data_IF_832898986007
#
_entry.id   IF_832898986007
#
_cell.length_a   1.000
_cell.length_b   1.000
_cell.length_c   1.000
_cell.angle_alpha   90.00
_cell.angle_beta   90.00
_cell.angle_gamma   90.00
#
_symmetry.space_group_name_H-M   'P 1'
#
loop_
_entity.id
_entity.type
_entity.pdbx_description
1 polymer ?
#
# COMPACT_ATOMS: atom_id res chain seq x y z
N UNK A 1 -12.03 4.43 7.34
CA UNK A 1 -11.41 4.17 8.25
C UNK A 1 -11.52 4.90 10.03
N UNK A 2 -11.54 6.09 10.09
CA UNK A 2 -11.43 6.85 11.29
C UNK A 2 -13.13 6.61 11.79
N UNK A 3 -14.13 7.02 10.97
CA UNK A 3 -15.33 6.79 11.46
C UNK A 3 -15.60 5.29 11.83
N UNK A 4 -15.10 4.12 11.27
CA UNK A 4 -14.84 2.60 11.91
C UNK A 4 -14.22 2.21 13.02
N UNK A 5 -12.83 3.42 13.56
CA UNK A 5 -12.80 3.57 14.52
C UNK A 5 -11.42 1.99 14.45
N UNK A 6 -10.92 2.31 12.92
CA UNK A 6 -9.33 1.21 12.78
C UNK A 6 -8.23 2.38 12.69
N UNK A 7 -8.35 3.47 12.38
CA UNK A 7 -7.54 4.25 12.74
C UNK A 7 -8.05 5.55 13.33
N UNK A 8 -6.42 5.99 14.03
CA UNK A 8 -6.92 7.59 15.16
C UNK A 8 -6.27 8.48 14.21
N UNK A 9 -6.40 9.98 13.99
CA UNK A 9 -5.21 10.87 13.47
C UNK A 9 -5.11 11.72 14.79
N UNK A 10 -3.54 12.01 14.55
CA UNK A 10 -3.08 13.00 15.84
C UNK A 10 -2.09 14.09 15.06
N UNK A 11 -2.72 15.53 15.37
CA UNK A 11 -1.64 16.28 15.08
C UNK A 11 -0.49 16.50 16.18
N UNK A 12 0.78 16.57 15.31
CA UNK A 12 1.93 16.57 16.09
C UNK A 12 2.09 17.63 17.02
N UNK A 13 2.50 17.93 18.02
CA UNK A 13 2.83 19.35 18.52
C UNK A 13 4.40 19.99 17.55
N UNK A 14 3.80 21.39 17.64
CA UNK A 14 5.28 21.63 16.95
C UNK A 14 5.12 21.83 15.24
N UNK A 15 4.22 21.00 14.83
CA UNK A 15 3.55 21.20 13.07
C UNK A 15 2.02 21.14 13.48
N UNK A 16 1.50 22.59 12.93
CA UNK A 16 -0.09 22.03 12.32
C UNK A 16 -0.54 21.52 10.95
N UNK A 17 0.17 21.62 10.03
CA UNK A 17 0.51 21.01 8.76
C UNK A 17 0.39 19.36 9.09
N UNK A 18 1.34 18.65 9.73
CA UNK A 18 1.84 16.94 9.89
C UNK A 18 0.43 16.52 11.09
N UNK A 19 -0.31 15.51 10.18
CA UNK A 19 -1.23 14.66 11.30
C UNK A 19 -0.65 13.29 11.05
N UNK A 20 -0.35 12.66 12.14
CA UNK A 20 0.16 11.06 12.14
C UNK A 20 -1.69 10.07 12.19
N UNK A 21 -1.05 9.67 11.40
CA UNK A 21 -2.71 8.07 11.14
C UNK A 21 -1.56 6.88 11.88
N UNK A 22 -2.50 6.59 12.89
CA UNK A 22 -2.21 5.52 13.56
C UNK A 22 -3.54 4.21 14.01
N UNK A 23 -2.88 2.90 13.46
CA UNK A 23 -3.77 2.14 14.49
C UNK A 23 -4.35 1.99 15.44
N UNK A 24 -5.59 2.51 15.93
CA UNK A 24 -6.56 1.94 16.87
C UNK A 24 -6.39 0.22 17.03
N UNK A 25 -6.34 0.14 18.47
CA UNK A 25 -6.43 -1.20 19.01
C UNK A 25 -7.45 -1.95 17.98
N UNK A 26 -8.59 -1.53 18.21
CA UNK A 26 -9.35 -2.12 17.09
C UNK A 26 -9.29 -2.04 15.72
N UNK A 27 -8.27 -1.48 15.11
CA UNK A 27 -7.61 -1.93 13.31
C UNK A 27 -6.81 -2.62 14.04
N UNK A 28 -5.53 -2.89 14.89
CA UNK A 28 -5.16 -3.68 14.58
C UNK A 28 -5.31 -5.00 15.26
N UNK A 29 -6.51 -5.24 15.89
CA UNK A 29 -7.22 -6.83 15.96
C UNK A 29 -7.77 -6.99 14.97
N UNK A 30 -8.35 -6.25 13.46
CA UNK A 30 -8.72 -6.50 12.50
C UNK A 30 -7.50 -7.24 11.82
N UNK A 31 -6.41 -6.46 11.70
CA UNK A 31 -5.43 -6.38 11.01
C UNK A 31 -4.65 -8.01 10.98
N UNK A 32 -4.94 -8.16 12.73
CA UNK A 32 -4.60 -9.72 13.12
C UNK A 32 -5.56 -11.07 12.40
N UNK A 33 -7.04 -10.84 12.28
CA UNK A 33 -8.05 -11.01 11.60
C UNK A 33 -7.57 -11.56 9.94
N UNK A 34 -7.10 -10.62 9.28
CA UNK A 34 -6.79 -10.62 8.24
C UNK A 34 -5.61 -10.77 7.00
N UNK A 35 -4.84 -10.76 8.09
CA UNK A 35 -3.42 -11.06 8.02
C UNK A 35 -3.60 -12.68 7.52
N UNK A 36 -3.78 -13.83 8.25
CA UNK A 36 -3.57 -15.30 7.96
C UNK A 36 -4.81 -15.60 6.29
N UNK A 37 -5.74 -14.87 6.37
CA UNK A 37 -6.73 -14.48 5.27
C UNK A 37 -5.52 -14.55 4.24
N UNK A 38 -5.02 -13.22 4.38
CA UNK A 38 -4.32 -12.75 2.98
C UNK A 38 -2.72 -13.83 2.87
N UNK A 39 -2.60 -13.97 3.54
CA UNK A 39 -1.28 -15.08 3.04
C UNK A 39 -2.03 -16.41 2.74
N UNK A 40 -3.19 -17.15 3.01
CA UNK A 40 -3.94 -17.82 1.90
C UNK A 40 -4.26 -17.72 1.27
N UNK A 41 -4.35 -16.50 0.45
CA UNK A 41 -4.93 -16.02 -0.84
C UNK A 41 -3.50 -15.74 -1.67
N UNK A 42 -2.19 -15.24 -1.02
CA UNK A 42 -1.33 -15.07 -1.60
C UNK A 42 -0.46 -16.80 -2.07
N UNK A 43 -0.80 -17.31 -0.93
CA UNK A 43 -0.41 -19.14 -1.08
C UNK A 43 -1.23 -19.81 -2.68
N UNK A 44 -2.38 -19.21 -2.52
CA UNK A 44 -3.32 -19.96 -3.39
C UNK A 44 -2.76 -19.29 -5.00
N UNK A 45 -2.57 -18.09 -4.92
CA UNK A 45 -3.10 -16.93 -6.23
C UNK A 45 -1.11 -17.43 -7.07
N UNK A 46 -0.09 -17.82 -6.44
CA UNK A 46 1.53 -17.83 -6.93
C UNK A 46 1.07 -19.91 -6.49
N UNK A 47 0.44 -20.83 -6.55
CA UNK A 47 0.07 -22.10 -6.69
C UNK A 47 0.97 -22.50 -7.86
N UNK A 48 1.96 -23.46 -7.89
CA UNK A 48 2.84 -23.76 -9.01
C UNK A 48 4.25 -23.12 -9.46
N UNK A 49 4.01 -21.46 -8.57
CA UNK A 49 5.49 -20.82 -9.25
C UNK A 49 6.76 -21.80 -8.50
N UNK A 50 7.69 -22.03 -9.28
CA UNK A 50 8.91 -22.08 -8.12
C UNK A 50 8.98 -20.45 -7.61
N UNK A 51 10.15 -20.54 -6.86
CA UNK A 51 10.47 -18.84 -6.43
C UNK A 51 11.40 -18.63 -7.08
N UNK A 52 12.49 -18.92 -8.46
CA UNK A 52 13.01 -18.09 -8.98
C UNK A 52 11.89 -17.72 -10.16
N UNK A 53 10.35 -18.25 -10.54
CA UNK A 53 9.25 -17.61 -11.16
C UNK A 53 8.76 -16.29 -10.37
N UNK A 54 8.46 -16.30 -9.01
CA UNK A 54 8.07 -15.64 -8.32
C UNK A 54 8.88 -14.58 -7.78
N UNK A 55 9.36 -14.42 -8.19
CA UNK A 55 10.90 -13.36 -8.14
C UNK A 55 11.22 -12.46 -9.32
N UNK A 56 10.91 -12.83 -10.67
CA UNK A 56 10.80 -12.77 -11.61
C UNK A 56 9.40 -11.90 -12.00
N UNK A 57 8.01 -12.63 -11.21
CA UNK A 57 7.48 -11.74 -11.59
C UNK A 57 6.96 -10.28 -10.83
N UNK A 58 7.82 -10.70 -9.64
CA UNK A 58 8.00 -9.67 -8.60
C UNK A 58 8.41 -8.63 -9.02
N UNK A 59 9.99 -8.76 -10.05
CA UNK A 59 10.57 -7.58 -10.12
C UNK A 59 10.21 -6.98 -11.34
N UNK A 60 9.09 -7.70 -12.43
CA UNK A 60 7.94 -7.46 -13.60
C UNK A 60 7.34 -6.25 -13.01
N UNK A 61 6.32 -6.92 -12.03
CA UNK A 61 5.27 -6.13 -11.24
C UNK A 61 5.77 -4.41 -10.77
N UNK A 62 7.12 -4.92 -10.17
CA UNK A 62 7.74 -3.27 -9.50
C UNK A 62 8.46 -2.59 -11.09
N UNK A 63 8.99 -3.23 -11.73
CA UNK A 63 9.34 -2.24 -13.30
C UNK A 63 7.97 -1.45 -13.85
N UNK A 64 7.10 -2.62 -13.68
CA UNK A 64 5.61 -2.16 -14.76
C UNK A 64 5.04 -0.73 -13.47
N UNK A 65 5.43 -0.81 -12.64
CA UNK A 65 4.65 0.14 -11.34
C UNK A 65 5.87 1.28 -11.78
N UNK A 66 6.77 1.55 -11.41
CA UNK A 66 7.74 2.48 -11.75
C UNK A 66 7.72 3.27 -13.24
N UNK A 67 7.33 2.56 -14.31
CA UNK A 67 6.76 3.62 -15.67
C UNK A 67 5.94 3.82 -15.44
N UNK A 68 4.92 2.94 -14.71
CA UNK A 68 3.27 4.18 -14.56
C UNK A 68 3.84 5.40 -13.60
N UNK A 69 4.57 5.57 -12.45
CA UNK A 69 4.69 6.66 -12.08
C UNK A 69 5.42 7.83 -12.36
N UNK A 70 6.27 7.17 -13.89
CA UNK A 70 6.89 8.04 -14.14
C UNK A 70 5.93 8.98 -15.79
N UNK A 71 5.22 7.66 -15.50
CA UNK A 71 4.09 8.59 -16.80
C UNK A 71 3.02 9.38 -15.82
N UNK A 72 2.85 9.14 -15.22
CA UNK A 72 1.77 10.34 -14.07
C UNK A 72 2.28 11.38 -14.09
N UNK A 73 3.62 11.36 -13.77
CA UNK A 73 5.30 12.67 -13.37
C UNK A 73 4.86 13.84 -14.85
N UNK A 74 5.27 12.68 -15.76
CA UNK A 74 5.39 13.25 -17.40
C UNK A 74 4.10 13.94 -17.82
N UNK A 75 2.61 13.39 -17.62
CA UNK A 75 1.79 13.65 -17.79
C UNK A 75 0.58 15.37 -16.71
N UNK A 76 1.19 15.06 -15.60
CA UNK A 76 1.22 16.43 -14.74
C UNK A 76 2.14 17.34 -15.31
N UNK A 77 3.23 17.34 -15.84
CA UNK A 77 4.05 18.48 -16.02
C UNK A 77 3.74 18.95 -17.50
N UNK A 78 2.97 17.97 -18.64
CA UNK A 78 2.51 18.44 -19.56
C UNK A 78 1.40 19.49 -19.35
N UNK A 79 0.58 19.00 -18.55
CA UNK A 79 -0.93 19.71 -17.83
C UNK A 79 -0.64 20.68 -17.25
N UNK A 80 0.52 20.95 -16.44
CA UNK A 80 1.01 22.60 -15.45
C UNK A 80 1.87 23.33 -16.09
N UNK A 81 2.34 22.92 -18.10
CA UNK A 81 2.60 23.97 -19.01
C UNK A 81 1.67 24.85 -19.78
N UNK A 82 0.33 24.66 -19.63
CA UNK A 82 -0.59 24.88 -20.01
C UNK A 82 -1.57 25.77 -19.56
#
# INVERSE_FOLDING_TARGET
MEKLDFIERKRLPGNARTVSINLTQKGKTLVQKLLPIAAHFEDMAVAGFSKAQLNVLKSSLESVYENLDMLETEVNEILQKK
#
